data_IF_503261971715
#
_entry.id   IF_503261971715
#
_cell.length_a   1.000
_cell.length_b   1.000
_cell.length_c   1.000
_cell.angle_alpha   90.00
_cell.angle_beta   90.00
_cell.angle_gamma   90.00
#
_symmetry.space_group_name_H-M   'P 1'
#
loop_
_entity.id
_entity.type
_entity.pdbx_description
1 polymer ?
#
# COMPACT_ATOMS: atom_id res chain seq x y z
N UNK A 1 22.09 51.32 84.54
CA UNK A 1 23.62 51.78 83.24
C UNK A 1 23.22 51.14 82.06
N UNK A 2 22.28 52.04 81.88
CA UNK A 2 22.00 52.29 80.31
C UNK A 2 22.19 53.95 79.77
N UNK A 3 23.06 54.32 79.12
CA UNK A 3 23.40 55.76 78.21
C UNK A 3 24.42 55.92 78.09
N UNK A 4 25.16 55.72 77.50
CA UNK A 4 26.51 56.25 77.33
C UNK A 4 27.54 55.34 75.88
N UNK A 5 27.00 54.18 75.31
CA UNK A 5 27.91 53.39 74.42
C UNK A 5 27.11 53.89 73.34
N UNK A 6 25.85 54.44 72.91
CA UNK A 6 24.91 54.10 71.63
C UNK A 6 25.29 55.83 71.10
N UNK A 7 26.05 56.42 71.27
CA UNK A 7 26.87 57.55 70.02
C UNK A 7 27.88 57.65 69.34
N UNK A 8 28.86 56.33 69.47
CA UNK A 8 29.92 56.22 68.69
C UNK A 8 29.58 55.67 67.63
N UNK A 9 29.03 54.27 67.64
CA UNK A 9 28.58 53.35 66.68
C UNK A 9 27.67 53.82 65.76
N UNK A 10 26.66 55.07 65.82
CA UNK A 10 25.98 55.74 64.79
C UNK A 10 26.99 56.57 63.92
N UNK A 11 28.10 57.09 64.65
CA UNK A 11 29.00 57.92 63.67
C UNK A 11 30.19 56.99 62.49
N UNK A 12 29.78 55.73 63.32
CA UNK A 12 31.12 54.99 62.33
C UNK A 12 29.94 54.18 61.18
N UNK A 13 28.52 53.90 61.49
CA UNK A 13 27.89 53.17 60.76
C UNK A 13 27.43 54.01 59.96
N UNK A 14 27.35 55.38 60.03
CA UNK A 14 27.23 56.53 59.33
C UNK A 14 27.95 56.48 58.21
N UNK A 15 29.11 56.65 58.17
CA UNK A 15 30.20 56.69 57.40
C UNK A 15 30.30 55.58 56.85
N UNK A 16 30.38 54.43 56.61
CA UNK A 16 30.03 52.98 55.92
C UNK A 16 28.77 53.00 55.04
N UNK A 17 27.45 53.53 55.48
CA UNK A 17 26.93 53.80 54.64
C UNK A 17 26.69 55.15 53.70
N UNK A 18 27.52 55.93 53.97
CA UNK A 18 28.03 57.08 53.04
C UNK A 18 28.95 56.91 51.80
N UNK A 19 29.33 55.60 51.76
CA UNK A 19 30.21 54.64 51.15
C UNK A 19 30.23 53.92 50.12
N UNK A 20 28.80 52.94 50.33
CA UNK A 20 27.87 52.20 50.17
C UNK A 20 26.79 52.94 48.85
N UNK A 21 27.10 54.34 48.45
CA UNK A 21 26.52 54.83 47.53
C UNK A 21 26.92 55.27 46.08
N UNK A 22 28.00 54.92 45.94
CA UNK A 22 29.24 55.27 45.32
C UNK A 22 29.55 53.79 44.17
N UNK A 23 28.43 52.76 43.51
CA UNK A 23 28.68 51.87 42.69
C UNK A 23 27.10 51.31 42.07
N UNK A 24 26.07 52.47 41.89
CA UNK A 24 25.37 52.24 40.59
C UNK A 24 26.18 52.54 39.20
N UNK A 25 26.67 51.16 38.77
CA UNK A 25 26.77 51.98 37.59
C UNK A 25 25.61 52.36 36.65
N UNK A 26 25.43 53.01 35.83
CA UNK A 26 24.08 52.94 35.03
C UNK A 26 24.50 52.34 33.77
N UNK A 27 25.42 51.17 34.15
CA UNK A 27 26.13 51.18 32.65
C UNK A 27 25.20 49.12 32.62
N UNK A 28 24.64 49.09 32.85
CA UNK A 28 24.19 47.51 32.97
C UNK A 28 22.66 47.35 32.69
N UNK A 29 22.16 48.79 32.64
CA UNK A 29 20.33 48.36 32.08
C UNK A 29 21.01 47.99 30.76
N UNK A 30 20.11 46.27 30.97
CA UNK A 30 20.50 45.89 29.23
C UNK A 30 19.60 46.37 28.09
N UNK A 31 20.10 47.18 27.21
CA UNK A 31 19.42 47.86 26.24
C UNK A 31 18.85 46.77 24.96
N UNK A 32 17.47 45.62 25.57
CA UNK A 32 17.39 45.10 25.01
C UNK A 32 16.28 45.43 23.96
N UNK A 33 16.26 45.38 23.21
CA UNK A 33 15.09 46.39 22.22
C UNK A 33 13.99 45.22 21.54
N UNK A 34 12.99 45.49 22.72
CA UNK A 34 12.16 44.27 22.41
C UNK A 34 10.54 44.95 22.19
N UNK A 35 10.95 45.93 21.26
CA UNK A 35 9.62 46.28 19.74
C UNK A 35 9.84 46.06 19.03
N UNK A 36 11.00 45.36 18.54
CA UNK A 36 10.89 45.15 17.12
C UNK A 36 10.09 43.81 16.24
N UNK A 37 9.19 44.67 14.87
CA UNK A 37 8.79 43.66 14.45
C UNK A 37 9.69 42.74 13.35
N UNK A 38 9.00 41.45 13.76
CA UNK A 38 10.10 40.38 13.01
C UNK A 38 8.76 39.58 11.69
N UNK A 39 8.19 39.96 11.14
CA UNK A 39 7.09 39.49 9.90
C UNK A 39 7.58 39.13 8.75
N UNK A 40 7.43 38.21 8.49
CA UNK A 40 7.49 38.13 6.51
C UNK A 40 6.51 38.49 6.18
N UNK A 41 6.51 39.67 4.93
CA UNK A 41 5.91 40.08 4.18
C UNK A 41 5.41 40.06 3.01
N UNK A 42 6.62 39.18 2.54
CA UNK A 42 6.74 38.65 0.71
C UNK A 42 7.65 38.04 0.83
N UNK A 43 7.70 36.84 0.23
CA UNK A 43 8.51 35.73 -0.47
C UNK A 43 8.44 35.04 -1.63
N UNK A 44 9.35 34.67 -2.29
CA UNK A 44 9.05 33.91 -3.37
C UNK A 44 10.26 33.42 -3.72
N UNK A 45 10.00 32.30 -4.26
CA UNK A 45 10.39 30.93 -4.24
C UNK A 45 10.59 30.61 -6.34
N UNK A 46 11.55 30.72 -6.69
CA UNK A 46 11.97 30.77 -7.73
C UNK A 46 10.73 31.41 -8.43
N UNK A 47 9.82 30.76 -9.33
CA UNK A 47 8.49 31.85 -9.34
C UNK A 47 7.14 31.62 -9.08
N UNK A 48 7.35 31.32 -7.79
CA UNK A 48 6.37 30.84 -6.90
C UNK A 48 5.92 31.58 -5.62
N UNK A 49 4.90 32.38 -6.06
CA UNK A 49 4.73 33.28 -4.63
C UNK A 49 4.14 32.56 -3.72
N UNK A 50 4.95 32.85 -2.16
CA UNK A 50 4.62 32.48 -1.05
C UNK A 50 3.28 33.08 -0.79
N UNK A 51 2.22 31.96 0.22
CA UNK A 51 1.20 32.81 0.53
C UNK A 51 1.81 32.82 2.09
N UNK A 52 1.55 33.96 2.56
CA UNK A 52 1.99 34.18 4.69
C UNK A 52 0.80 34.30 5.50
N UNK A 53 0.78 33.02 6.14
CA UNK A 53 -0.15 33.23 7.47
C UNK A 53 0.66 33.61 8.31
N UNK A 54 0.19 34.96 8.98
CA UNK A 54 0.81 36.03 9.97
C UNK A 54 0.23 34.81 11.31
N UNK A 55 -0.75 34.48 11.39
CA UNK A 55 -1.14 33.54 12.65
C UNK A 55 -0.84 32.73 13.12
N UNK A 56 -0.37 31.75 12.16
CA UNK A 56 0.34 30.36 12.33
C UNK A 56 1.79 30.38 12.24
N UNK A 57 2.11 31.88 11.48
CA UNK A 57 3.71 32.23 10.94
C UNK A 57 3.97 31.23 9.88
N UNK A 58 3.26 30.93 8.96
CA UNK A 58 3.53 29.61 7.99
C UNK A 58 3.75 30.98 6.68
N UNK A 59 4.38 29.68 5.68
CA UNK A 59 4.26 30.51 4.62
C UNK A 59 4.21 29.05 3.77
N UNK A 60 3.53 28.79 2.55
CA UNK A 60 2.77 28.00 2.18
C UNK A 60 3.30 28.67 1.04
N UNK A 61 4.03 27.63 -0.32
CA UNK A 61 4.81 27.95 -1.73
C UNK A 61 3.78 26.83 -2.51
N UNK A 62 2.93 27.05 -3.37
CA UNK A 62 2.55 26.51 -4.29
C UNK A 62 2.89 25.78 -5.79
N UNK A 63 3.40 24.61 -5.93
CA UNK A 63 4.59 24.30 -7.18
C UNK A 63 3.85 23.09 -8.25
N UNK A 64 3.86 23.17 -9.04
CA UNK A 64 3.64 21.87 -10.34
C UNK A 64 3.71 20.60 -9.48
N UNK A 65 2.62 19.99 -9.58
CA UNK A 65 3.51 18.44 -9.21
C UNK A 65 4.61 18.13 -9.71
N UNK A 66 5.30 18.01 -10.47
CA UNK A 66 6.67 17.81 -11.14
C UNK A 66 7.81 18.34 -10.64
N UNK A 67 7.52 19.79 -10.26
CA UNK A 67 8.57 20.77 -10.04
C UNK A 67 9.71 20.65 -8.97
N UNK A 68 10.71 20.41 -9.45
CA UNK A 68 12.16 19.98 -8.59
C UNK A 68 11.96 21.02 -7.40
N UNK A 69 12.10 20.72 -6.20
CA UNK A 69 12.03 21.35 -4.73
C UNK A 69 13.44 21.56 -4.24
N UNK A 70 14.65 20.53 -4.67
CA UNK A 70 15.60 20.43 -4.07
C UNK A 70 16.78 21.22 -4.01
N UNK A 71 16.47 22.30 -5.24
CA UNK A 71 16.79 23.69 -5.14
C UNK A 71 16.18 24.94 -5.68
N UNK A 72 15.22 25.21 -4.77
CA UNK A 72 14.41 26.22 -5.28
C UNK A 72 15.55 27.57 -4.67
N UNK A 73 15.44 28.62 -5.46
CA UNK A 73 15.96 30.30 -5.30
C UNK A 73 15.21 31.13 -4.39
N UNK A 74 15.77 31.56 -3.50
CA UNK A 74 14.86 32.94 -2.74
C UNK A 74 14.90 33.92 -3.62
N UNK A 75 14.00 34.43 -4.97
CA UNK A 75 13.88 35.17 -5.65
C UNK A 75 13.32 36.72 -5.05
N UNK A 76 12.82 36.19 -4.23
CA UNK A 76 12.03 37.72 -3.50
C UNK A 76 12.34 37.43 -1.58
N UNK A 77 12.76 38.07 -1.02
CA UNK A 77 12.26 38.50 0.57
C UNK A 77 12.00 39.65 0.91
N UNK A 78 10.67 39.98 1.33
CA UNK A 78 10.18 41.64 2.09
C UNK A 78 10.15 41.31 3.18
N UNK A 79 10.43 41.59 4.24
CA UNK A 79 10.24 41.56 5.84
C UNK A 79 9.93 42.55 6.63
N UNK A 80 9.58 42.86 8.09
CA UNK A 80 9.75 43.86 8.66
C UNK A 80 10.45 44.97 8.51
N UNK A 81 10.38 46.43 8.17
CA UNK A 81 11.85 47.11 8.30
C UNK A 81 12.37 47.14 9.79
N UNK A 82 13.82 47.31 8.93
CA UNK A 82 14.95 46.84 10.36
C UNK A 82 15.20 45.62 10.78
N UNK A 83 14.10 44.38 10.05
CA UNK A 83 14.37 43.07 10.48
C UNK A 83 15.99 42.63 9.69
N UNK A 84 16.67 41.47 10.01
CA UNK A 84 17.29 40.65 9.33
C UNK A 84 16.86 39.38 9.55
N UNK A 85 17.29 38.66 8.33
CA UNK A 85 16.46 37.19 8.33
C UNK A 85 17.58 36.19 8.12
N UNK A 86 17.75 34.63 8.47
CA UNK A 86 19.11 33.87 7.95
C UNK A 86 18.85 33.45 6.90
N UNK A 87 17.99 34.05 6.17
CA UNK A 87 18.04 33.89 4.30
C UNK A 87 17.96 34.85 3.88
N UNK A 88 18.46 35.13 2.61
CA UNK A 88 18.36 36.36 1.49
C UNK A 88 18.00 36.04 0.25
N UNK A 89 18.17 37.30 -0.38
CA UNK A 89 17.31 36.92 -2.24
C UNK A 89 18.72 36.36 -2.73
N UNK A 90 18.86 35.20 -3.66
CA UNK A 90 19.45 34.42 -4.04
C UNK A 90 20.09 33.42 -3.57
N UNK A 91 19.86 33.28 -2.13
CA UNK A 91 19.98 31.49 -1.27
C UNK A 91 19.25 30.88 -1.77
N UNK A 92 20.02 29.50 -1.92
CA UNK A 92 19.55 28.30 -2.53
C UNK A 92 18.56 27.61 -1.18
N UNK A 93 17.12 27.03 -1.41
CA UNK A 93 16.69 26.22 -0.23
C UNK A 93 16.48 24.79 -0.86
N UNK A 94 16.64 23.36 -0.31
CA UNK A 94 15.97 22.34 -0.13
C UNK A 94 15.08 21.84 0.57
N UNK A 95 13.64 22.20 -0.26
CA UNK A 95 12.20 22.46 0.17
C UNK A 95 11.49 21.03 0.40
N UNK A 96 12.49 19.90 0.44
CA UNK A 96 11.51 18.07 0.45
C UNK A 96 11.29 18.36 1.94
N UNK A 97 11.51 19.48 2.81
CA UNK A 97 11.19 18.97 4.72
C UNK A 97 10.90 20.77 4.36
N UNK A 98 10.03 20.91 5.30
CA UNK A 98 9.73 22.71 5.99
C UNK A 98 10.92 23.31 6.32
N UNK A 99 11.76 24.45 5.97
CA UNK A 99 12.76 25.16 6.23
C UNK A 99 11.83 26.45 7.08
N UNK A 100 12.71 26.38 8.33
CA UNK A 100 12.86 27.26 9.34
C UNK A 100 13.44 28.86 8.81
N UNK A 101 12.66 29.90 8.50
CA UNK A 101 13.52 31.43 8.61
C UNK A 101 13.33 31.81 9.84
N UNK A 102 14.26 32.24 10.20
CA UNK A 102 14.10 33.42 11.63
C UNK A 102 14.66 34.77 11.73
N UNK A 103 13.29 35.85 11.50
CA UNK A 103 13.53 37.22 11.40
C UNK A 103 13.77 37.78 12.75
N UNK A 104 14.99 38.47 12.76
CA UNK A 104 15.30 38.88 13.70
C UNK A 104 15.20 40.50 13.72
N UNK A 105 14.96 41.19 14.92
CA UNK A 105 14.62 42.96 14.86
C UNK A 105 15.06 43.37 16.13
N UNK A 106 16.35 44.02 16.29
CA UNK A 106 17.02 44.30 17.77
C UNK A 106 17.08 42.53 18.99
N UNK A 107 16.69 42.92 19.67
CA UNK A 107 16.80 41.64 20.22
C UNK A 107 15.61 40.38 20.18
N UNK A 108 14.60 40.68 19.40
CA UNK A 108 13.54 39.95 19.51
C UNK A 108 13.75 38.65 17.90
N UNK A 109 13.13 38.16 17.84
CA UNK A 109 13.23 37.31 17.17
C UNK A 109 12.14 36.44 17.16
N UNK A 110 11.53 35.89 15.71
CA UNK A 110 10.25 35.20 15.14
C UNK A 110 10.63 33.81 14.15
N UNK A 111 10.35 32.91 14.15
CA UNK A 111 10.67 31.75 13.44
C UNK A 111 9.30 31.49 12.60
N UNK A 112 9.66 31.21 11.14
CA UNK A 112 8.36 31.40 10.58
C UNK A 112 9.05 30.05 9.72
N UNK A 113 7.74 29.21 9.65
CA UNK A 113 7.81 27.85 8.58
C UNK A 113 7.41 27.98 7.43
N UNK A 114 8.45 27.78 6.20
CA UNK A 114 7.89 27.77 5.41
C UNK A 114 8.15 26.46 4.52
N UNK A 115 7.00 25.80 3.59
CA UNK A 115 6.69 24.80 3.44
C UNK A 115 6.49 24.69 1.79
N UNK A 116 7.00 23.74 0.84
CA UNK A 116 6.59 23.74 -0.60
C UNK A 116 5.28 22.68 -0.68
N UNK A 117 3.98 22.92 -1.19
CA UNK A 117 2.99 21.96 -1.34
C UNK A 117 3.20 21.80 -3.36
N UNK A 118 3.25 20.54 -3.23
CA UNK A 118 2.87 20.08 -5.15
C UNK A 118 1.44 20.48 -4.82
N UNK A 119 0.92 20.66 -5.89
CA UNK A 119 -0.19 21.00 -6.81
C UNK A 119 -1.04 19.33 -7.27
N UNK A 120 -1.02 18.34 -6.20
CA UNK A 120 -1.41 17.20 -6.61
C UNK A 120 -3.07 16.82 -6.84
N UNK A 121 -3.56 16.43 -7.87
CA UNK A 121 -5.07 16.40 -8.12
C UNK A 121 -4.98 14.51 -8.74
N UNK A 122 -5.27 13.83 -7.62
CA UNK A 122 -5.69 12.48 -7.32
C UNK A 122 -7.12 12.06 -6.88
N UNK A 123 -7.59 10.91 -7.08
CA UNK A 123 -8.69 10.44 -6.60
C UNK A 123 -8.00 9.49 -5.96
N UNK A 124 -8.12 8.82 -4.17
CA UNK A 124 -7.24 8.03 -3.85
C UNK A 124 -8.42 6.98 -3.13
N UNK A 125 -9.32 7.41 -2.86
CA UNK A 125 -10.82 6.33 -2.63
C UNK A 125 -11.81 6.57 -3.12
N UNK A 126 -12.77 5.66 -3.56
CA UNK A 126 -13.97 5.94 -3.93
C UNK A 126 -14.92 4.87 -3.58
N UNK A 127 -15.96 4.89 -2.83
CA UNK A 127 -16.98 4.14 -2.40
C UNK A 127 -18.04 4.67 -2.63
N UNK A 128 -19.01 3.50 -2.81
CA UNK A 128 -20.75 3.32 -2.87
C UNK A 128 -21.33 3.21 -1.84
N UNK A 129 -22.26 4.03 -1.25
CA UNK A 129 -22.56 3.57 -0.04
C UNK A 129 -21.85 3.42 1.48
N UNK A 130 -20.24 3.71 1.47
CA UNK A 130 -20.01 3.53 2.42
C UNK A 130 -19.43 1.85 1.92
N UNK A 131 -19.71 1.14 1.17
CA UNK A 131 -19.72 -0.51 1.32
C UNK A 131 -18.83 -0.90 -0.11
N UNK A 132 -19.59 -0.11 -1.24
CA UNK A 132 -18.60 -0.85 -2.30
C UNK A 132 -17.61 -0.11 -3.13
N UNK A 133 -16.87 -0.77 -3.16
CA UNK A 133 -15.18 0.16 -3.22
C UNK A 133 -14.75 -0.19 -4.82
N UNK A 134 -14.34 1.29 -5.07
CA UNK A 134 -13.93 1.30 -6.49
C UNK A 134 -12.73 1.36 -6.67
N UNK A 135 -12.49 0.42 -7.91
CA UNK A 135 -11.02 -0.22 -8.45
C UNK A 135 -10.57 1.33 -9.05
N UNK A 136 -9.37 2.52 -8.51
CA UNK A 136 -9.27 3.12 -9.43
C UNK A 136 -7.83 2.61 -9.87
N UNK A 137 -7.70 3.13 -11.48
CA UNK A 137 -6.45 3.43 -12.60
C UNK A 137 -6.05 4.43 -12.47
N UNK A 138 -5.21 4.55 -11.67
CA UNK A 138 -4.42 5.93 -11.65
C UNK A 138 -3.46 6.14 -12.84
N UNK A 139 -3.40 5.37 -13.97
CA UNK A 139 -2.49 5.35 -15.01
C UNK A 139 -4.21 5.96 -16.75
N UNK A 140 -4.82 5.38 -16.26
CA UNK A 140 -5.93 5.65 -17.63
C UNK A 140 -6.60 6.56 -16.81
N UNK A 141 -6.96 6.87 -15.78
CA UNK A 141 -8.18 7.95 -14.73
C UNK A 141 -9.27 7.30 -15.02
N UNK A 142 -9.45 6.07 -14.72
CA UNK A 142 -10.78 5.49 -14.27
C UNK A 142 -11.15 4.85 -13.34
N UNK A 143 -12.31 4.44 -13.02
CA UNK A 143 -13.08 4.27 -11.33
C UNK A 143 -13.64 2.92 -12.17
N UNK A 144 -13.94 2.09 -11.43
CA UNK A 144 -14.76 0.78 -11.74
C UNK A 144 -15.58 0.16 -10.51
N UNK A 145 -16.73 0.47 -10.54
CA UNK A 145 -16.95 0.04 -9.56
C UNK A 145 -18.05 -1.36 -9.56
N UNK A 146 -18.58 -2.16 -8.97
CA UNK A 146 -19.20 -3.25 -8.84
C UNK A 146 -20.06 -3.08 -7.61
N UNK A 147 -21.58 -3.15 -7.96
CA UNK A 147 -22.96 -3.54 -7.05
C UNK A 147 -23.78 -4.75 -7.39
N UNK A 148 -24.36 -4.89 -6.24
CA UNK A 148 -25.40 -5.80 -6.59
C UNK A 148 -26.64 -5.34 -7.69
N UNK A 149 -27.18 -6.25 -8.58
CA UNK A 149 -28.27 -5.71 -9.32
C UNK A 149 -29.31 -5.71 -8.62
N UNK A 150 -29.46 -5.45 -7.58
CA UNK A 150 -30.72 -5.10 -6.72
C UNK A 150 -30.60 -3.28 -6.24
N UNK A 151 -29.81 -2.69 -6.64
CA UNK A 151 -28.89 -1.19 -6.23
C UNK A 151 -29.52 -0.65 -7.38
N UNK A 152 -30.43 0.59 -7.03
CA UNK A 152 -30.37 1.76 -7.98
C UNK A 152 -29.34 2.60 -8.35
N UNK A 153 -29.10 2.26 -9.45
CA UNK A 153 -27.96 3.30 -9.84
C UNK A 153 -28.40 4.47 -10.30
N UNK A 154 -29.74 4.90 -10.22
CA UNK A 154 -29.89 6.16 -10.57
C UNK A 154 -29.59 7.08 -9.55
N UNK A 155 -29.17 7.24 -8.35
CA UNK A 155 -29.28 7.27 -7.19
C UNK A 155 -28.32 7.38 -6.15
N UNK A 156 -26.73 6.59 -6.57
CA UNK A 156 -25.88 6.51 -5.63
C UNK A 156 -24.75 7.49 -4.68
N UNK A 157 -24.70 7.77 -3.55
CA UNK A 157 -23.57 8.35 -3.15
C UNK A 157 -23.05 8.25 -2.61
N UNK A 158 -21.23 8.80 -3.37
CA UNK A 158 -20.20 8.01 -3.20
C UNK A 158 -19.44 8.62 -2.25
N UNK A 159 -18.44 8.51 -1.35
CA UNK A 159 -17.88 8.66 -0.38
C UNK A 159 -15.95 8.65 -1.11
N UNK A 160 -16.05 9.74 -1.65
CA UNK A 160 -14.26 10.15 -2.17
C UNK A 160 -13.70 10.56 -1.33
N UNK A 161 -12.18 10.20 -1.43
CA UNK A 161 -11.15 10.44 -0.78
C UNK A 161 -10.10 11.14 -2.30
N UNK A 162 -9.61 12.28 -1.46
CA UNK A 162 -8.67 12.78 -3.33
C UNK A 162 -8.34 13.35 -2.54
N UNK A 163 -7.08 13.89 -3.35
CA UNK A 163 -5.70 15.01 -2.84
C UNK A 163 -5.83 16.20 -2.09
N UNK A 164 -5.15 16.23 -0.90
CA UNK A 164 -5.25 17.36 0.05
C UNK A 164 -5.73 18.54 -0.40
N UNK A 165 -6.28 19.30 -0.11
CA UNK A 165 -6.59 20.81 -0.15
C UNK A 165 -7.14 21.02 -2.01
N UNK A 166 -7.08 20.28 -2.43
CA UNK A 166 -8.08 19.96 -4.23
C UNK A 166 -9.57 20.37 -3.85
N UNK A 167 -10.70 20.38 -4.95
CA UNK A 167 -11.44 20.49 -5.24
C UNK A 167 -12.12 19.17 -6.02
N UNK A 168 -12.70 18.32 -6.03
CA UNK A 168 -13.82 17.90 -6.70
C UNK A 168 -15.42 17.94 -7.01
N UNK A 169 -15.21 17.79 -8.83
CA UNK A 169 -16.69 17.80 -8.83
C UNK A 169 -17.10 16.74 -10.11
N UNK A 170 -18.35 16.25 -9.59
CA UNK A 170 -19.32 16.04 -8.83
C UNK A 170 -18.49 16.16 -6.97
N UNK A 171 -19.17 16.88 -5.94
CA UNK A 171 -18.81 17.00 -4.66
C UNK A 171 -19.04 15.59 -4.50
N UNK A 172 -18.01 14.64 -3.05
CA UNK A 172 -18.39 13.57 -2.70
C UNK A 172 -19.61 13.66 -1.81
N UNK A 173 -20.52 13.00 -1.55
CA UNK A 173 -21.73 12.76 -1.04
C UNK A 173 -22.66 13.18 -1.64
N UNK A 174 -22.62 13.87 -3.04
CA UNK A 174 -23.40 14.54 -3.79
C UNK A 174 -23.89 12.74 -5.09
N UNK A 175 -25.51 12.89 -4.77
CA UNK A 175 -26.42 11.20 -4.90
C UNK A 175 -26.12 11.75 -6.70
N UNK A 176 -25.68 10.66 -7.39
CA UNK A 176 -25.20 11.12 -8.79
C UNK A 176 -26.08 9.55 -9.56
N UNK A 177 -26.67 9.81 -10.63
CA UNK A 177 -27.02 8.80 -11.68
C UNK A 177 -25.67 8.39 -12.19
N UNK A 178 -25.30 6.70 -12.27
CA UNK A 178 -24.23 5.87 -12.69
C UNK A 178 -25.09 4.92 -13.53
N UNK A 179 -26.05 5.11 -14.23
CA UNK A 179 -26.58 4.10 -15.04
C UNK A 179 -25.79 4.76 -16.97
N UNK A 180 -24.69 5.36 -16.80
CA UNK A 180 -23.90 5.79 -17.81
C UNK A 180 -22.54 6.07 -16.75
N UNK A 181 -21.59 6.33 -17.71
CA UNK A 181 -20.27 6.31 -17.06
C UNK A 181 -20.05 8.25 -16.29
N UNK A 182 -19.99 8.24 -15.54
CA UNK A 182 -19.57 9.75 -15.11
C UNK A 182 -18.23 10.12 -14.60
N UNK A 183 -18.01 11.35 -14.72
CA UNK A 183 -16.71 12.47 -15.08
C UNK A 183 -16.50 12.78 -13.48
N UNK A 184 -15.71 12.56 -12.60
CA UNK A 184 -15.30 13.16 -11.56
C UNK A 184 -13.84 14.26 -12.23
N UNK A 185 -13.89 15.07 -12.14
CA UNK A 185 -12.66 16.32 -11.90
C UNK A 185 -12.15 16.68 -10.52
N UNK A 186 -11.29 16.26 -10.48
CA UNK A 186 -10.15 16.85 -9.55
C UNK A 186 -8.96 17.87 -9.85
N UNK A 187 -9.36 19.32 -9.01
CA UNK A 187 -9.08 20.33 -9.48
C UNK A 187 -7.61 20.68 -8.14
N UNK A 188 -6.53 21.01 -8.45
CA UNK A 188 -5.53 21.67 -7.21
C UNK A 188 -4.87 22.62 -7.46
N UNK A 189 -5.02 24.50 -8.19
CA UNK A 189 -4.89 24.99 -8.22
C UNK A 189 -4.02 25.05 -10.01
N UNK A 190 -2.66 24.40 -9.75
CA UNK A 190 -2.29 24.04 -11.74
C UNK A 190 -2.77 22.79 -12.16
N UNK A 191 -3.37 22.04 -10.96
CA UNK A 191 -2.85 20.42 -11.69
C UNK A 191 -4.40 20.77 -11.62
N UNK A 192 -4.96 19.52 -12.71
CA UNK A 192 -6.34 19.31 -13.19
C UNK A 192 -6.18 17.18 -13.68
N UNK A 193 -7.44 16.67 -13.17
CA UNK A 193 -7.34 15.43 -13.23
C UNK A 193 -8.84 15.11 -13.61
N UNK A 194 -9.22 14.36 -14.61
CA UNK A 194 -10.68 13.81 -15.03
C UNK A 194 -10.71 12.32 -14.58
N UNK A 195 -11.54 11.66 -13.84
CA UNK A 195 -11.59 10.18 -13.66
C UNK A 195 -13.37 9.70 -14.50
N UNK A 196 -12.95 9.18 -15.28
CA UNK A 196 -14.18 8.26 -15.72
C UNK A 196 -14.58 7.03 -14.65
N UNK A 197 -15.88 7.47 -13.94
CA UNK A 197 -15.88 6.56 -13.53
C UNK A 197 -17.34 5.91 -14.08
N UNK A 198 -17.14 4.34 -13.83
CA UNK A 198 -17.90 3.31 -14.38
C UNK A 198 -18.77 2.71 -13.52
N UNK A 199 -20.10 2.65 -12.75
CA UNK A 199 -20.59 1.39 -11.71
C UNK A 199 -21.76 0.65 -12.31
N UNK A 200 -21.12 -0.72 -12.44
CA UNK A 200 -21.52 -1.93 -13.00
C UNK A 200 -22.65 -2.68 -11.93
N UNK A 201 -23.39 -2.77 -12.27
CA UNK A 201 -24.76 -3.08 -11.46
C UNK A 201 -24.16 -5.18 -12.09
N UNK A 202 -23.65 -6.31 -11.20
CA UNK A 202 -22.91 -7.04 -11.06
C UNK A 202 -24.13 -8.09 -10.15
N UNK A 203 -24.56 -9.24 -10.37
CA UNK A 203 -25.74 -9.87 -9.56
C UNK A 203 -24.54 -10.57 -8.71
N UNK A 204 -24.95 -11.88 -7.99
CA UNK A 204 -24.10 -12.56 -7.66
C UNK A 204 -22.79 -12.82 -8.08
N UNK A 205 -21.27 -12.29 -7.35
CA UNK A 205 -20.39 -12.49 -7.73
C UNK A 205 -20.26 -14.15 -8.60
N UNK A 206 -19.47 -14.03 -10.03
CA UNK A 206 -18.75 -15.69 -10.43
C UNK A 206 -17.68 -15.50 -9.84
N UNK A 207 -16.74 -15.20 -9.22
CA UNK A 207 -15.93 -15.03 -8.81
C UNK A 207 -15.08 -13.76 -7.75
N UNK A 208 -14.43 -14.15 -6.96
CA UNK A 208 -13.96 -13.54 -5.93
C UNK A 208 -12.36 -13.52 -5.70
N UNK A 209 -11.97 -11.99 -5.86
CA UNK A 209 -10.36 -12.15 -5.09
C UNK A 209 -10.35 -11.56 -3.86
N UNK A 210 -10.14 -12.77 -2.89
CA UNK A 210 -10.25 -11.99 -1.27
C UNK A 210 -8.76 -11.66 -0.45
N UNK A 211 -8.59 -10.75 -0.12
CA UNK A 211 -7.80 -10.06 0.56
C UNK A 211 -8.04 -10.07 2.66
N UNK A 212 -6.38 -9.72 2.95
CA UNK A 212 -7.33 -9.26 4.58
C UNK A 212 -7.21 -8.25 4.83
N UNK A 213 -6.75 -7.05 4.16
CA UNK A 213 -7.38 -5.67 4.18
C UNK A 213 -8.59 -5.74 3.83
N UNK A 214 -9.84 -4.33 4.96
CA UNK A 214 -10.78 -4.20 4.47
C UNK A 214 -11.36 -3.66 2.79
N UNK A 215 -10.09 -3.37 2.45
CA UNK A 215 -10.10 -2.95 0.77
C UNK A 215 -9.20 -2.94 0.01
N UNK A 216 -9.33 -3.35 -1.57
CA UNK A 216 -8.50 -3.08 -2.42
C UNK A 216 -7.13 -2.40 -2.50
N UNK A 217 -7.87 -0.87 -2.08
CA UNK A 217 -6.67 0.08 -1.88
C UNK A 217 -5.21 -0.11 -1.02
N UNK A 218 -5.99 -0.96 -0.13
CA UNK A 218 -4.87 -1.11 0.98
C UNK A 218 -4.11 -2.69 1.34
N UNK A 219 -4.31 -2.96 -0.18
CA UNK A 219 -3.06 -4.66 -0.37
C UNK A 219 -1.92 -4.03 -0.70
N UNK A 220 -0.63 -4.37 -0.64
CA UNK A 220 0.30 -4.51 -0.96
C UNK A 220 0.23 -4.83 -2.46
N UNK A 221 1.34 -3.70 -3.17
CA UNK A 221 1.69 -3.86 -4.67
C UNK A 221 1.41 -5.01 -5.55
N UNK A 222 2.29 -6.30 -4.89
CA UNK A 222 1.98 -7.39 -5.10
C UNK A 222 0.46 -8.06 -5.43
N UNK A 223 -0.40 -8.23 -4.53
CA UNK A 223 -1.74 -8.54 -4.53
C UNK A 223 -2.14 -7.70 -4.81
N UNK A 224 -2.21 -6.41 -5.30
CA UNK A 224 -2.89 -5.19 -5.30
C UNK A 224 -2.72 -5.72 -7.42
N UNK A 225 -1.44 -6.08 -7.99
CA UNK A 225 -1.70 -5.88 -8.95
C UNK A 225 -2.36 -7.39 -9.75
N UNK A 226 -1.89 -8.06 -8.58
CA UNK A 226 -2.99 -9.84 -8.66
C UNK A 226 -4.47 -9.55 -8.85
N UNK A 227 -4.51 -8.61 -8.19
CA UNK A 227 -5.98 -8.51 -7.85
C UNK A 227 -6.33 -7.34 -9.00
N UNK A 228 -5.74 -6.47 -9.31
CA UNK A 228 -6.61 -5.72 -10.41
C UNK A 228 -6.63 -6.64 -11.92
N UNK A 229 -5.57 -7.29 -11.87
CA UNK A 229 -5.36 -8.20 -13.10
C UNK A 229 -6.96 -9.12 -13.06
N UNK A 230 -7.49 -9.70 -12.18
CA UNK A 230 -8.58 -10.10 -12.39
C UNK A 230 -9.63 -9.57 -12.64
N UNK A 231 -10.13 -8.44 -11.47
CA UNK A 231 -10.64 -7.44 -12.40
C UNK A 231 -10.70 -6.96 -13.35
N UNK A 232 -10.13 -6.82 -14.10
CA UNK A 232 -10.20 -6.10 -15.20
C UNK A 232 -10.43 -7.77 -16.04
N UNK A 233 -9.81 -8.86 -16.23
CA UNK A 233 -9.61 -9.91 -16.84
C UNK A 233 -10.74 -11.20 -16.65
N UNK A 234 -11.16 -11.06 -15.19
CA UNK A 234 -12.26 -12.30 -14.83
C UNK A 234 -13.91 -11.43 -14.78
N UNK A 235 -15.00 -11.89 -15.78
CA UNK A 235 -15.78 -11.02 -16.08
C UNK A 235 -16.82 -11.38 -14.48
N UNK A 236 -17.87 -10.08 -13.89
CA UNK A 236 -18.11 -10.95 -12.93
C UNK A 236 -17.54 -11.19 -11.57
N UNK A 237 -16.22 -10.43 -11.22
CA UNK A 237 -15.69 -10.85 -10.38
C UNK A 237 -15.47 -9.06 -9.30
N UNK A 238 -15.17 -9.49 -8.16
CA UNK A 238 -15.51 -8.66 -6.79
C UNK A 238 -14.08 -8.77 -6.14
N UNK A 239 -13.58 -7.90 -5.44
CA UNK A 239 -12.79 -7.61 -3.89
C UNK A 239 -13.62 -8.19 -3.15
N UNK A 240 -13.37 -8.72 -1.97
CA UNK A 240 -13.79 -8.68 -0.37
C UNK A 240 -12.79 -9.46 0.51
N UNK A 241 -13.03 -8.94 1.41
CA UNK A 241 -12.11 -8.99 2.42
C UNK A 241 -12.32 -10.37 3.60
N UNK A 242 -11.46 -11.05 3.79
CA UNK A 242 -11.99 -12.41 4.91
C UNK A 242 -13.02 -12.06 5.52
N UNK A 243 -12.61 -10.57 6.13
CA UNK A 243 -14.14 -10.04 7.46
C UNK A 243 -15.16 -10.07 6.44
N UNK A 244 -15.46 -10.04 5.41
CA UNK A 244 -16.77 -9.85 4.70
C UNK A 244 -17.29 -10.98 4.75
N UNK A 245 -16.51 -12.05 4.32
CA UNK A 245 -17.14 -13.53 4.07
C UNK A 245 -17.32 -14.09 5.25
N UNK A 246 -17.04 -14.21 6.22
CA UNK A 246 -17.22 -13.96 7.86
C UNK A 246 -18.07 -13.69 8.52
N UNK A 247 -18.90 -12.56 8.06
CA UNK A 247 -20.04 -12.09 8.29
C UNK A 247 -21.18 -12.25 7.68
N UNK A 248 -20.82 -12.76 5.89
CA UNK A 248 -21.99 -13.27 5.34
C UNK A 248 -22.07 -11.23 4.69
N UNK A 249 -21.56 -10.40 4.66
CA UNK A 249 -22.00 -9.34 3.61
C UNK A 249 -21.84 -9.45 2.66
N UNK A 250 -21.42 -10.25 2.05
CA UNK A 250 -21.72 -10.47 0.31
C UNK A 250 -22.16 -11.95 0.03
N UNK A 251 -23.27 -11.78 -0.75
CA UNK A 251 -23.52 -12.71 -1.40
C UNK A 251 -22.81 -14.03 -2.26
N UNK A 252 -22.31 -15.31 -1.95
CA UNK A 252 -21.55 -15.88 -2.34
C UNK A 252 -21.83 -16.76 -3.21
N UNK A 253 -23.56 -17.55 -3.20
CA UNK A 253 -24.45 -18.18 -3.78
C UNK A 253 -24.46 -18.72 -4.93
N UNK A 254 -23.42 -17.50 -5.84
CA UNK A 254 -23.03 -18.30 -7.49
C UNK A 254 -21.83 -17.87 -7.32
N UNK A 255 -20.88 -17.77 -6.66
CA UNK A 255 -19.56 -18.26 -6.77
C UNK A 255 -18.97 -19.36 -7.20
N UNK A 256 -18.34 -19.38 -8.22
CA UNK A 256 -17.62 -20.65 -8.68
C UNK A 256 -15.92 -20.81 -8.11
N UNK A 257 -15.38 -19.24 -7.81
CA UNK A 257 -14.01 -19.47 -7.32
C UNK A 257 -13.63 -18.33 -6.59
N UNK A 258 -13.32 -18.50 -5.93
CA UNK A 258 -11.64 -17.66 -4.43
C UNK A 258 -10.72 -17.85 -5.04
N UNK A 259 -9.97 -16.92 -5.14
CA UNK A 259 -8.45 -16.43 -5.84
C UNK A 259 -8.31 -15.57 -4.17
N UNK A 260 -7.40 -16.53 -3.43
CA UNK A 260 -6.74 -15.83 -2.31
C UNK A 260 -4.97 -15.60 -3.51
N UNK A 261 -4.46 -14.62 -3.46
CA UNK A 261 -3.30 -14.42 -3.89
C UNK A 261 -2.79 -13.85 -2.00
N UNK A 262 -1.17 -14.29 -1.59
CA UNK A 262 -1.07 -13.60 -0.62
C UNK A 262 0.38 -13.42 -0.54
N UNK A 263 1.11 -12.08 -0.21
CA UNK A 263 2.55 -12.00 0.04
C UNK A 263 2.40 -11.55 0.96
N UNK A 264 3.90 -11.79 1.94
CA UNK A 264 4.12 -10.91 3.24
C UNK A 264 5.75 -11.46 2.93
N UNK A 265 6.09 -9.66 3.38
CA UNK A 265 7.43 -9.61 3.62
C UNK A 265 8.54 -10.43 4.48
N UNK A 266 9.28 -11.20 3.54
CA UNK A 266 10.19 -12.16 5.19
C UNK A 266 9.57 -13.32 5.40
N UNK A 267 8.38 -13.62 4.62
CA UNK A 267 7.44 -14.91 4.17
C UNK A 267 6.84 -15.49 5.14
N UNK A 268 6.27 -16.61 4.96
CA UNK A 268 5.17 -17.34 6.09
C UNK A 268 5.51 -18.62 5.72
N UNK A 269 6.55 -18.99 6.97
CA UNK A 269 6.88 -21.04 6.99
C UNK A 269 6.18 -21.59 8.20
N UNK A 270 5.20 -22.52 7.64
CA UNK A 270 4.36 -23.76 8.56
C UNK A 270 3.42 -22.68 9.15
N UNK A 271 2.59 -23.32 9.37
CA UNK A 271 1.25 -23.39 10.41
C UNK A 271 0.82 -22.26 11.07
N UNK A 272 1.62 -21.98 12.15
CA UNK A 272 1.52 -21.45 13.68
C UNK A 272 2.39 -19.44 12.75
N UNK A 273 3.46 -19.62 11.98
CA UNK A 273 3.67 -18.41 11.13
C UNK A 273 2.55 -18.01 10.33
N UNK A 274 1.72 -18.68 9.53
CA UNK A 274 0.46 -18.16 8.55
C UNK A 274 -0.69 -18.00 9.54
N UNK A 275 -0.85 -18.97 10.58
CA UNK A 275 -2.10 -18.71 11.55
C UNK A 275 -2.25 -17.16 12.09
N UNK A 276 -1.15 -16.61 12.62
CA UNK A 276 -0.52 -15.27 12.88
C UNK A 276 -0.28 -14.27 11.78
N UNK A 277 -0.26 -14.65 10.91
CA UNK A 277 0.08 -13.58 10.23
C UNK A 277 -0.80 -12.98 9.00
N UNK A 278 -2.16 -14.45 9.07
CA UNK A 278 -3.00 -14.12 8.47
C UNK A 278 -4.18 -14.42 9.59
N UNK A 279 -4.67 -13.51 10.72
CA UNK A 279 -5.59 -14.29 11.65
C UNK A 279 -6.94 -13.84 10.94
N UNK A 280 -7.26 -12.78 10.27
CA UNK A 280 -8.99 -13.06 9.58
C UNK A 280 -9.41 -14.01 8.62
N UNK A 281 -7.98 -14.17 7.82
CA UNK A 281 -8.77 -15.78 7.02
C UNK A 281 -8.71 -16.71 7.64
N UNK A 282 -7.83 -17.07 8.64
CA UNK A 282 -8.17 -18.18 9.79
C UNK A 282 -9.84 -18.08 10.61
N UNK A 283 -9.88 -16.78 10.44
CA UNK A 283 -11.26 -16.36 11.80
C UNK A 283 -12.47 -16.30 10.43
N UNK A 284 -12.21 -16.81 9.32
CA UNK A 284 -13.10 -17.06 8.08
C UNK A 284 -13.01 -18.67 7.56
N UNK A 285 -12.38 -19.04 8.35
CA UNK A 285 -11.97 -20.60 7.93
C UNK A 285 -13.62 -21.41 7.56
N UNK A 286 -14.47 -21.25 8.29
CA UNK A 286 -15.59 -21.93 8.59
C UNK A 286 -16.45 -21.55 7.55
N UNK A 287 -16.69 -20.14 7.32
CA UNK A 287 -17.48 -20.28 6.19
C UNK A 287 -16.69 -20.31 4.81
N UNK A 288 -15.46 -20.34 4.68
CA UNK A 288 -14.99 -20.90 3.43
C UNK A 288 -14.65 -21.70 3.29
N UNK A 289 -14.96 -22.95 4.18
CA UNK A 289 -15.45 -24.57 4.02
C UNK A 289 -16.16 -24.92 3.92
N UNK A 290 -17.13 -24.31 4.35
CA UNK A 290 -18.86 -24.32 3.91
C UNK A 290 -18.95 -24.31 2.60
N UNK A 291 -18.56 -23.08 2.15
CA UNK A 291 -18.28 -22.70 0.59
C UNK A 291 -17.62 -23.94 0.20
N UNK A 292 -16.61 -24.25 0.63
CA UNK A 292 -16.00 -25.59 -0.34
C UNK A 292 -16.59 -26.66 -0.14
N UNK A 293 -17.45 -27.14 0.55
CA UNK A 293 -18.13 -28.34 0.94
C UNK A 293 -19.38 -28.12 0.06
N UNK A 294 -19.75 -26.58 -0.43
CA UNK A 294 -20.70 -26.32 -1.09
C UNK A 294 -20.25 -26.38 -2.76
N UNK A 295 -19.35 -26.86 -3.40
CA UNK A 295 -18.84 -26.63 -4.38
C UNK A 295 -18.18 -25.97 -5.44
N UNK A 296 -17.85 -24.68 -4.61
CA UNK A 296 -16.99 -23.74 -4.25
C UNK A 296 -15.56 -24.03 -4.84
N UNK A 297 -14.71 -24.07 -5.69
CA UNK A 297 -13.12 -24.18 -5.61
C UNK A 297 -12.57 -22.71 -5.54
N UNK A 298 -11.54 -23.06 -5.07
CA UNK A 298 -10.21 -21.79 -4.86
C UNK A 298 -8.87 -22.07 -5.59
N UNK A 299 -8.42 -21.07 -5.70
CA UNK A 299 -7.33 -20.55 -6.12
C UNK A 299 -6.83 -20.58 -5.22
N UNK A 300 -5.26 -20.84 -4.65
CA UNK A 300 -4.48 -20.20 -3.80
C UNK A 300 -3.30 -19.78 -4.42
N UNK A 301 -2.44 -18.64 -4.13
CA UNK A 301 -1.22 -18.41 -4.83
C UNK A 301 -0.42 -18.31 -3.80
N UNK A 302 1.33 -18.56 -4.01
CA UNK A 302 2.24 -17.80 -2.62
C UNK A 302 1.67 -18.56 -1.40
N UNK A 303 1.83 -17.85 -0.15
CA UNK A 303 1.65 -17.88 1.14
C UNK A 303 0.22 -18.56 1.24
N UNK A 304 -0.69 -18.29 0.46
CA UNK A 304 -2.16 -18.89 0.80
C UNK A 304 -2.26 -20.04 0.76
N UNK A 305 -1.19 -20.91 -0.01
CA UNK A 305 -1.13 -22.15 -0.39
C UNK A 305 -1.29 -23.21 1.31
N UNK A 306 -0.84 -22.61 1.93
CA UNK A 306 -1.46 -22.70 3.55
C UNK A 306 -2.84 -22.96 3.86
N UNK A 307 -3.91 -22.10 3.39
CA UNK A 307 -5.05 -21.97 3.54
C UNK A 307 -5.80 -23.44 3.30
N UNK A 308 -5.56 -24.36 2.21
CA UNK A 308 -5.81 -25.73 2.54
C UNK A 308 -6.10 -26.54 3.64
N UNK A 309 -4.80 -26.19 4.53
CA UNK A 309 -5.01 -27.31 5.93
C UNK A 309 -6.78 -26.64 7.16
N UNK A 310 -6.32 -25.34 6.81
CA UNK A 310 -7.76 -24.62 7.32
C UNK A 310 -9.39 -24.85 6.62
N UNK A 311 -8.89 -25.70 5.56
CA UNK A 311 -10.53 -25.88 5.27
C UNK A 311 -10.62 -26.92 5.53
N UNK A 312 -9.48 -27.72 5.76
CA UNK A 312 -9.75 -29.67 5.89
C UNK A 312 -9.80 -30.05 4.70
N UNK A 313 -8.95 -29.75 3.74
CA UNK A 313 -8.79 -30.21 2.47
C UNK A 313 -7.49 -31.44 2.48
N UNK A 314 -6.76 -31.07 3.17
CA UNK A 314 -5.29 -31.46 3.17
C UNK A 314 -5.76 -33.13 4.40
N UNK A 315 -5.66 -34.44 3.81
CA UNK A 315 -6.14 -35.24 5.41
C UNK A 315 -5.54 -35.37 6.29
N UNK A 316 -3.78 -35.11 6.44
CA UNK A 316 -3.38 -34.78 7.65
C UNK A 316 -3.12 -33.60 7.89
N UNK A 317 -3.86 -32.77 7.80
CA UNK A 317 -4.09 -31.08 8.46
C UNK A 317 -2.42 -30.88 8.07
N UNK A 318 -1.93 -31.17 7.67
CA UNK A 318 -0.35 -30.58 7.05
C UNK A 318 -0.23 -29.14 6.64
N UNK A 319 0.60 -28.41 6.32
CA UNK A 319 0.55 -27.10 5.05
C UNK A 319 2.07 -27.70 4.38
N UNK A 320 2.37 -26.52 3.61
CA UNK A 320 3.70 -26.41 2.81
C UNK A 320 5.15 -26.43 3.99
N UNK A 321 5.87 -27.61 3.81
CA UNK A 321 7.16 -27.31 4.64
C UNK A 321 8.55 -26.40 4.14
N UNK A 322 8.55 -26.38 3.19
CA UNK A 322 9.49 -25.40 2.77
C UNK A 322 9.27 -24.50 1.89
N UNK A 323 9.03 -22.56 3.19
CA UNK A 323 8.32 -21.56 2.57
C UNK A 323 9.89 -20.89 2.99
N UNK A 324 10.03 -19.82 2.30
CA UNK A 324 10.78 -18.65 2.51
C UNK A 324 10.06 -17.45 1.26
N UNK A 325 10.73 -16.50 1.42
CA UNK A 325 10.12 -14.89 0.77
C UNK A 325 11.31 -13.45 1.30
N UNK A 326 11.53 -12.99 -0.02
CA UNK A 326 12.21 -12.02 0.29
C UNK A 326 11.06 -10.37 0.46
N UNK A 327 11.62 -9.74 0.44
CA UNK A 327 10.83 -8.31 0.81
C UNK A 327 10.66 -7.35 -0.87
N UNK A 328 9.76 -6.95 -0.82
CA UNK A 328 9.60 -5.92 -2.15
C UNK A 328 10.34 -5.20 -2.62
N UNK A 329 11.15 -3.98 -1.36
CA UNK A 329 11.93 -2.88 -1.53
C UNK A 329 13.29 -3.88 -1.89
N UNK A 330 13.40 -5.19 -1.30
CA UNK A 330 14.85 -5.51 -1.87
C UNK A 330 14.89 -6.63 -2.45
N UNK A 331 13.60 -7.28 -3.70
CA UNK A 331 13.71 -7.92 -4.57
C UNK A 331 15.29 -8.31 -5.39
N UNK A 332 15.31 -9.94 -5.36
CA UNK A 332 16.07 -10.27 -6.27
C UNK A 332 16.08 -10.04 -7.54
N UNK A 333 17.27 -9.32 -8.31
CA UNK A 333 17.21 -8.98 -9.65
C UNK A 333 17.29 -10.24 -10.58
N UNK A 334 16.79 -10.79 -11.13
CA UNK A 334 17.21 -12.08 -12.15
C UNK A 334 17.75 -11.85 -13.12
N UNK A 335 19.01 -12.62 -12.95
CA UNK A 335 20.07 -12.68 -14.06
C UNK A 335 19.43 -12.91 -15.54
N UNK A 336 18.79 -14.17 -15.44
CA UNK A 336 18.15 -15.03 -16.21
C UNK A 336 17.04 -15.55 -16.30
N UNK A 337 15.98 -15.76 -17.27
CA UNK A 337 14.87 -16.22 -16.92
C UNK A 337 14.19 -17.79 -16.06
N UNK A 338 13.70 -17.47 -15.06
CA UNK A 338 13.04 -18.96 -13.65
C UNK A 338 11.88 -19.62 -14.53
N UNK A 339 12.36 -20.92 -14.20
CA UNK A 339 11.39 -21.52 -14.21
C UNK A 339 11.13 -22.73 -13.12
N UNK A 340 9.57 -23.27 -13.79
CA UNK A 340 9.72 -24.84 -12.77
C UNK A 340 9.31 -25.90 -13.72
N UNK A 341 8.99 -27.09 -13.12
CA UNK A 341 9.21 -28.08 -14.18
C UNK A 341 7.92 -28.31 -14.43
N UNK A 342 7.15 -29.33 -15.29
CA UNK A 342 5.82 -29.49 -15.57
C UNK A 342 5.81 -31.22 -16.00
N UNK A 343 7.08 -32.11 -16.23
CA UNK A 343 7.42 -33.42 -16.37
C UNK A 343 6.46 -34.26 -15.78
N UNK A 344 5.64 -34.75 -16.66
CA UNK A 344 4.61 -35.80 -16.68
C UNK A 344 3.24 -35.13 -16.68
N UNK A 345 3.01 -33.65 -16.60
CA UNK A 345 1.68 -33.01 -16.91
C UNK A 345 1.41 -32.11 -17.68
N UNK A 346 2.30 -32.35 -18.74
CA UNK A 346 2.27 -31.42 -20.24
C UNK A 346 0.51 -30.97 -20.71
N UNK A 347 -0.06 -31.71 -20.34
CA UNK A 347 -1.28 -31.60 -20.50
C UNK A 347 -2.49 -31.00 -19.93
N UNK A 348 -2.12 -31.09 -18.47
CA UNK A 348 -2.80 -30.15 -17.34
C UNK A 348 -3.32 -28.93 -18.00
N UNK A 349 -4.83 -28.70 -17.72
CA UNK A 349 -5.29 -27.46 -18.17
C UNK A 349 -4.31 -25.89 -18.14
N UNK A 350 -3.91 -26.37 -16.78
CA UNK A 350 -3.33 -24.97 -16.05
C UNK A 350 -2.11 -24.78 -17.26
N UNK A 351 -1.47 -24.98 -17.56
CA UNK A 351 0.20 -25.19 -18.50
C UNK A 351 0.10 -25.01 -20.01
N UNK A 352 -1.55 -24.97 -20.53
CA UNK A 352 -2.16 -24.40 -21.83
C UNK A 352 -1.94 -23.31 -22.49
N UNK A 353 -0.98 -22.93 -23.43
CA UNK A 353 -1.08 -22.06 -24.74
C UNK A 353 0.17 -21.28 -24.30
N UNK A 354 1.22 -21.55 -22.99
CA UNK A 354 2.34 -20.81 -22.34
C UNK A 354 3.15 -20.77 -23.81
N UNK A 355 4.10 -19.43 -23.35
CA UNK A 355 5.20 -19.01 -24.09
C UNK A 355 6.36 -20.10 -23.42
N UNK A 356 6.97 -20.83 -24.21
CA UNK A 356 7.39 -22.27 -24.37
C UNK A 356 8.83 -22.18 -24.71
N UNK A 357 10.09 -22.13 -23.77
CA UNK A 357 11.32 -22.12 -24.53
C UNK A 357 11.66 -23.40 -25.71
N UNK A 358 11.71 -23.01 -26.78
CA UNK A 358 12.40 -24.07 -27.76
C UNK A 358 13.21 -24.99 -27.24
N UNK A 359 13.12 -26.49 -27.36
CA UNK A 359 13.76 -27.67 -26.58
C UNK A 359 13.88 -27.86 -25.09
N UNK A 360 12.79 -26.81 -24.28
CA UNK A 360 12.68 -27.00 -23.19
C UNK A 360 11.35 -27.34 -22.87
N UNK A 361 10.56 -28.19 -23.32
CA UNK A 361 9.18 -28.17 -23.13
C UNK A 361 8.16 -28.81 -21.87
N UNK A 362 9.35 -28.73 -20.86
CA UNK A 362 8.88 -29.11 -19.56
C UNK A 362 8.89 -28.13 -18.35
N UNK A 363 9.80 -26.90 -18.88
CA UNK A 363 10.20 -25.89 -18.19
C UNK A 363 9.26 -24.77 -18.46
N UNK A 364 8.59 -24.46 -17.85
CA UNK A 364 7.06 -23.57 -17.30
C UNK A 364 8.11 -22.32 -17.35
N UNK A 365 8.48 -20.79 -17.79
CA UNK A 365 9.03 -19.66 -17.48
C UNK A 365 8.07 -18.77 -17.25
N UNK A 366 8.32 -17.74 -16.23
CA UNK A 366 7.49 -17.12 -15.44
C UNK A 366 8.24 -15.65 -15.30
N UNK A 367 9.39 -15.74 -15.02
CA UNK A 367 10.30 -14.07 -15.18
C UNK A 367 11.01 -14.14 -16.00
N UNK A 368 11.36 -12.68 -16.43
CA UNK A 368 12.29 -12.34 -17.73
C UNK A 368 13.27 -11.87 -16.97
N UNK A 369 14.65 -12.02 -17.81
CA UNK A 369 16.00 -11.37 -17.27
C UNK A 369 15.37 -9.87 -17.14
N UNK A 370 16.13 -9.48 -15.65
CA UNK A 370 16.12 -8.30 -15.24
C UNK A 370 14.68 -7.70 -14.32
N UNK A 371 13.99 -9.14 -14.46
CA UNK A 371 12.52 -8.91 -13.70
C UNK A 371 13.19 -9.26 -12.33
N UNK A 372 12.43 -8.12 -10.94
CA UNK A 372 12.76 -8.43 -9.82
C UNK A 372 11.81 -8.74 -8.71
N UNK A 373 12.01 -10.05 -8.48
CA UNK A 373 11.30 -11.06 -7.75
C UNK A 373 11.64 -10.94 -5.86
N UNK A 374 11.00 -11.23 -5.86
CA UNK A 374 10.50 -11.60 -4.01
C UNK A 374 10.85 -13.50 -3.59
N UNK A 375 10.78 -14.02 -4.93
CA UNK A 375 11.09 -15.39 -4.58
C UNK A 375 9.51 -15.75 -3.32
N UNK A 376 8.84 -15.32 -3.16
CA UNK A 376 8.10 -15.87 -1.78
C UNK A 376 6.97 -17.32 -2.50
N UNK A 377 7.98 -18.25 -1.73
CA UNK A 377 7.92 -19.64 -1.89
C UNK A 377 6.96 -19.93 -0.96
N UNK A 378 5.89 -21.38 -1.30
CA UNK A 378 5.89 -22.24 -0.01
C UNK A 378 4.72 -23.10 -1.11
N UNK A 379 6.18 -24.19 -0.86
CA UNK A 379 6.25 -25.43 -1.77
C UNK A 379 6.05 -26.55 -0.52
N UNK A 380 6.31 -27.92 -1.00
CA UNK A 380 6.72 -29.65 -0.52
C UNK A 380 8.03 -29.86 -0.53
N UNK A 381 8.98 -29.90 0.43
CA UNK A 381 10.04 -30.71 0.36
C UNK A 381 9.48 -32.24 0.00
N UNK A 382 10.33 -32.86 -0.57
CA UNK A 382 9.93 -34.56 -0.44
C UNK A 382 11.72 -34.60 -0.72
N UNK A 383 11.53 -35.90 0.00
CA UNK A 383 12.92 -36.33 0.72
C UNK A 383 12.88 -36.45 2.17
N UNK A 384 13.79 -37.44 2.39
CA UNK A 384 14.29 -37.73 4.24
C UNK A 384 15.38 -37.23 4.35
N UNK A 385 16.31 -36.26 3.71
CA UNK A 385 17.30 -35.61 4.46
C UNK A 385 16.90 -34.21 5.12
N UNK A 386 15.52 -33.58 5.81
CA UNK A 386 15.49 -33.02 6.60
C UNK A 386 14.13 -32.88 7.51
N UNK A 387 13.42 -34.29 7.12
CA UNK A 387 12.10 -34.56 7.78
C UNK A 387 10.86 -33.89 6.77
N UNK A 388 9.82 -34.86 6.61
CA UNK A 388 8.43 -34.50 6.15
C UNK A 388 8.28 -35.97 5.17
N UNK A 389 7.94 -36.16 3.96
CA UNK A 389 7.43 -36.66 2.77
C UNK A 389 8.55 -37.32 2.62
N UNK A 390 8.99 -38.99 2.45
CA UNK A 390 10.05 -39.54 2.01
C UNK A 390 10.26 -39.84 0.45
N UNK A 391 9.05 -39.43 -0.20
CA UNK A 391 8.78 -39.17 -1.82
C UNK A 391 7.45 -39.15 -2.10
N UNK A 392 6.93 -38.54 -3.35
CA UNK A 392 6.15 -37.73 -3.95
C UNK A 392 4.87 -39.05 -3.58
N UNK A 393 4.53 -40.30 -3.21
CA UNK A 393 3.15 -40.98 -3.16
C UNK A 393 3.21 -41.22 -1.69
N UNK A 394 4.25 -41.18 -0.88
CA UNK A 394 3.73 -40.98 0.07
C UNK A 394 2.71 -39.60 0.83
N UNK A 395 3.76 -38.41 0.25
CA UNK A 395 2.82 -36.96 -0.31
C UNK A 395 1.50 -37.45 -0.76
N UNK A 396 1.06 -37.67 -1.48
CA UNK A 396 -0.05 -38.08 -2.25
C UNK A 396 -0.85 -38.44 -1.19
N UNK A 397 -0.90 -39.78 -0.99
CA UNK A 397 -1.25 -41.17 0.43
C UNK A 397 -1.91 -40.23 1.53
N UNK A 398 -0.67 -39.16 1.92
CA UNK A 398 -0.89 -38.73 3.62
C UNK A 398 -1.72 -37.40 3.56
N UNK A 399 -1.36 -36.40 2.41
CA UNK A 399 -1.59 -35.30 1.72
C UNK A 399 -3.48 -35.62 1.71
N UNK A 400 -3.39 -36.41 0.84
CA UNK A 400 -5.17 -36.68 -0.30
C UNK A 400 -4.74 -35.59 -1.83
N UNK A 401 -3.36 -34.84 -1.85
CA UNK A 401 -3.48 -33.72 -2.87
C UNK A 401 -2.38 -34.33 -4.38
N UNK A 402 -3.12 -33.82 -5.27
CA UNK A 402 -1.96 -34.09 -6.83
C UNK A 402 -1.27 -33.34 -7.29
N UNK A 403 -0.01 -33.70 -7.04
CA UNK A 403 1.22 -32.85 -7.59
C UNK A 403 1.21 -32.37 -8.95
N UNK A 404 1.23 -31.38 -9.11
CA UNK A 404 1.38 -30.82 -11.09
C UNK A 404 2.35 -30.22 -11.78
N UNK A 405 3.40 -29.95 -10.88
CA UNK A 405 4.90 -28.99 -11.13
C UNK A 405 5.42 -29.00 -10.14
N UNK A 406 7.08 -29.11 -10.38
CA UNK A 406 7.84 -29.34 -9.26
C UNK A 406 8.92 -28.00 -9.36
N UNK A 407 9.90 -27.77 -8.53
CA UNK A 407 10.92 -27.10 -8.46
C UNK A 407 12.14 -27.71 -9.30
N UNK A 408 13.49 -26.73 -9.15
CA UNK A 408 14.67 -27.56 -9.59
C UNK A 408 15.33 -28.91 -8.67
N UNK A 409 15.12 -28.23 -7.48
CA UNK A 409 15.15 -29.23 -6.19
C UNK A 409 14.29 -30.85 -6.09
N UNK A 410 13.08 -30.55 -6.70
CA UNK A 410 12.63 -31.51 -6.77
C UNK A 410 11.26 -31.09 -5.95
N UNK A 411 10.97 -30.30 -5.19
CA UNK A 411 9.80 -29.78 -4.54
C UNK A 411 8.32 -29.50 -5.34
N UNK A 412 7.62 -30.09 -4.59
CA UNK A 412 6.28 -29.70 -5.50
C UNK A 412 6.00 -28.68 -5.52
N UNK A 413 5.56 -27.38 -6.27
CA UNK A 413 5.30 -26.06 -6.27
C UNK A 413 4.14 -25.88 -7.25
N UNK A 414 3.09 -26.92 -7.71
CA UNK A 414 2.10 -26.73 -7.47
C UNK A 414 1.27 -28.00 -7.29
N UNK A 415 0.21 -27.79 -6.76
CA UNK A 415 -0.62 -29.02 -6.85
C UNK A 415 -2.10 -29.04 -6.75
N UNK A 416 -2.78 -30.00 -6.83
CA UNK A 416 -4.34 -29.44 -6.79
C UNK A 416 -5.12 -31.12 -6.10
N UNK A 417 -6.59 -30.18 -5.14
CA UNK A 417 -7.70 -31.02 -4.86
C UNK A 417 -8.80 -31.42 -5.71
N UNK A 418 -8.95 -32.31 -6.57
CA UNK A 418 -9.66 -32.32 -7.43
C UNK A 418 -11.26 -32.12 -6.52
N UNK A 419 -12.68 -32.36 -7.28
CA UNK A 419 -13.61 -31.86 -6.70
C UNK A 419 -13.93 -33.65 -6.04
N UNK A 420 -14.37 -33.46 -5.28
CA UNK A 420 -14.79 -35.01 -4.76
C UNK A 420 -16.25 -34.83 -3.67
N UNK A 421 -17.64 -35.73 -4.52
CA UNK A 421 -18.86 -35.30 -3.88
C UNK A 421 -19.46 -34.04 -3.84
N UNK A 422 -20.03 -33.09 -3.04
CA UNK A 422 -20.12 -32.10 -2.69
C UNK A 422 -19.08 -30.99 -3.05
N UNK A 423 -17.99 -31.42 -2.68
CA UNK A 423 -16.27 -30.29 -3.02
C UNK A 423 -16.24 -29.58 -3.55
N UNK A 424 -15.86 -28.37 -4.09
CA UNK A 424 -15.19 -27.86 -5.13
C UNK A 424 -13.53 -28.67 -5.57
N UNK A 425 -13.53 -27.76 -6.14
CA UNK A 425 -11.51 -27.98 -6.51
C UNK A 425 -10.72 -27.08 -5.95
N UNK A 426 -9.92 -27.73 -5.17
CA UNK A 426 -8.88 -26.19 -4.69
C UNK A 426 -7.29 -26.55 -5.82
N UNK A 427 -6.91 -25.44 -6.12
CA UNK A 427 -5.31 -25.63 -7.24
C UNK A 427 -4.28 -24.98 -6.07
N UNK A 428 -3.17 -25.06 -5.93
CA UNK A 428 -2.32 -24.44 -5.58
C UNK A 428 -0.82 -24.19 -5.98
N UNK A 429 -0.38 -22.60 -6.33
CA UNK A 429 0.71 -22.78 -7.15
C UNK A 429 1.26 -22.05 -5.53
N UNK A 430 2.53 -22.35 -5.52
CA UNK A 430 3.64 -22.07 -4.07
C UNK A 430 4.87 -21.75 -4.67
N UNK A 431 4.80 -22.00 -6.24
CA UNK A 431 6.38 -21.49 -6.50
C UNK A 431 6.57 -20.29 -6.44
N UNK A 432 8.04 -19.85 -5.93
CA UNK A 432 8.21 -18.29 -5.85
C UNK A 432 8.20 -17.67 -7.12
N UNK A 433 8.23 -18.13 -8.36
CA UNK A 433 7.94 -17.82 -9.66
C UNK A 433 7.00 -17.66 -10.01
N UNK A 434 5.79 -18.03 -9.20
CA UNK A 434 4.13 -17.30 -9.60
C UNK A 434 4.38 -15.73 -9.01
N UNK A 435 4.56 -14.70 -9.79
CA UNK A 435 5.11 -13.36 -8.66
C UNK A 435 4.01 -12.23 -9.85
N UNK A 436 4.02 -10.95 -9.01
CA UNK A 436 2.77 -10.42 -10.16
C UNK A 436 3.54 -8.73 -10.34
N UNK A 437 4.52 -8.66 -9.82
CA UNK A 437 4.72 -6.92 -9.50
C UNK A 437 6.35 -7.25 -9.42
N UNK A 438 6.56 -6.24 -10.40
CA UNK A 438 8.65 -6.03 -10.44
C UNK A 438 8.81 -4.56 -9.90
N UNK A 439 9.84 -4.12 -9.15
CA UNK A 439 10.07 -2.70 -8.77
C UNK A 439 10.23 -2.49 -9.89
N UNK A 440 11.24 -2.91 -10.71
CA UNK A 440 11.76 -2.34 -12.10
C UNK A 440 10.48 -2.62 -13.18
N UNK A 441 10.82 -1.83 -14.07
CA UNK A 441 10.22 -1.54 -15.53
C UNK A 441 10.68 -2.98 -15.96
N UNK A 442 10.16 -3.76 -16.42
CA UNK A 442 11.10 -4.88 -17.22
C UNK A 442 10.11 -5.45 -18.25
N UNK A 443 10.66 -5.36 -19.57
CA UNK A 443 10.01 -6.08 -20.86
C UNK A 443 9.07 -7.61 -20.38
N UNK A 444 7.99 -7.71 -20.95
CA UNK A 444 7.23 -9.01 -20.39
C UNK A 444 7.28 -9.79 -21.62
N UNK A 445 7.82 -11.51 -21.71
CA UNK A 445 7.98 -11.94 -22.61
C UNK A 445 7.41 -13.80 -22.07
N UNK A 446 8.21 -13.67 -20.84
CA UNK A 446 7.66 -14.99 -20.22
C UNK A 446 6.67 -14.38 -19.03
N UNK A 447 7.18 -13.51 -18.50
CA UNK A 447 6.36 -12.88 -17.00
C UNK A 447 4.46 -12.90 -17.75
N UNK A 448 4.47 -12.55 -19.22
CA UNK A 448 3.13 -13.13 -19.65
C UNK A 448 2.26 -14.03 -19.03
N UNK A 449 3.74 -15.36 -18.89
CA UNK A 449 2.64 -16.57 -18.94
C UNK A 449 2.29 -16.40 -17.47
N UNK A 450 2.40 -15.66 -15.94
CA UNK A 450 1.44 -15.46 -15.26
C UNK A 450 0.03 -15.46 -15.77
N UNK A 451 -0.61 -13.64 -16.01
CA UNK A 451 -1.76 -13.81 -16.50
C UNK A 451 -2.57 -15.05 -17.28
N UNK A 452 -1.46 -15.91 -18.28
CA UNK A 452 -1.94 -16.90 -18.92
C UNK A 452 -2.20 -18.18 -17.97
N UNK A 453 -1.69 -18.09 -17.30
CA UNK A 453 -1.66 -19.28 -16.31
C UNK A 453 -3.16 -19.33 -15.26
N UNK A 454 -3.27 -17.66 -14.80
CA UNK A 454 -4.13 -17.83 -14.21
C UNK A 454 -5.50 -17.70 -14.79
N UNK A 455 -5.50 -17.41 -15.78
CA UNK A 455 -6.58 -17.34 -16.95
C UNK A 455 -6.98 -18.62 -16.93
N UNK A 456 -5.83 -19.66 -17.92
CA UNK A 456 -5.93 -20.75 -17.66
C UNK A 456 -6.63 -21.96 -15.93
N UNK A 457 -6.37 -20.99 -14.96
CA UNK A 457 -7.10 -21.54 -13.64
C UNK A 457 -8.04 -21.25 -13.38
N UNK A 458 -8.49 -20.12 -13.66
CA UNK A 458 -9.91 -20.25 -13.22
C UNK A 458 -10.47 -20.52 -14.35
N UNK A 459 -10.65 -20.95 -15.63
CA UNK A 459 -11.09 -22.11 -16.57
C UNK A 459 -11.62 -23.49 -16.03
N UNK A 460 -10.20 -23.87 -15.59
CA UNK A 460 -10.59 -24.83 -14.88
C UNK A 460 -11.14 -25.14 -14.03
N UNK A 461 -11.33 -24.17 -12.48
CA UNK A 461 -11.60 -24.00 -11.74
C UNK A 461 -13.15 -24.14 -11.46
N UNK A 462 -13.64 -23.06 -12.88
CA UNK A 462 -14.65 -22.27 -13.33
C UNK A 462 -15.78 -24.06 -13.59
N UNK A 463 -15.22 -24.28 -14.49
CA UNK A 463 -15.79 -25.59 -15.04
C UNK A 463 -16.06 -26.60 -14.24
N UNK A 464 -16.58 -26.91 -13.17
CA UNK A 464 -17.48 -27.98 -12.32
C UNK A 464 -18.25 -28.90 -12.97
#
# INVERSE_FOLDING_TARGET
MVIMKTKIITFFVALIALLALGSCSSDNVSDLQLDGHCSVENIKLDDYQGIVDKSSRTITVRVPETYDVTNMTVSKLSISQGAISNIKEGDKLNMIAPQVIRIKNGDVYLDWTVKVMRDEAKITSFKINGIYNGVIDEANKTISVYVPNSLNLHSLTPSITFSANASISPESGVATDFTNPVVYTVTNNTATASYTVTVTAIGKPKAVFVGLPATMNELNIEELTACKWMLQNIPNSLYVSFSDIKNGTIDLSECKVIWWHYHKDGGVDGKEAFERAAPEAVNAAVALRDYYNNGGSFLFTRYATNMPAELGAVANNATPNNCWGGKEADAEKVNSPWSFFIQGHTNHPLFQGLIMKTGEPNAVYTCDAGYRITNSTAQWHIGADWGGYADYNKWRTETGAQDIAYGGDGAIVAWEFPATGSKGKILCIGSGCYDWYSIDEVPSHYHDNIGKMTMNAFNYLMNN
#
